data_IF_972678506553
#
_entry.id   IF_972678506553
#
_cell.length_a   1.000
_cell.length_b   1.000
_cell.length_c   1.000
_cell.angle_alpha   90.00
_cell.angle_beta   90.00
_cell.angle_gamma   90.00
#
_symmetry.space_group_name_H-M   'P 1'
#
loop_
_entity.id
_entity.type
_entity.pdbx_description
1 polymer ?
#
# COMPACT_ATOMS: atom_id res chain seq x y z
N UNK A 1 -5.26 22.56 -4.33
CA UNK A 1 -5.44 21.27 -4.46
C UNK A 1 -4.34 20.29 -4.30
N UNK A 2 -4.75 19.32 -3.39
CA UNK A 2 -3.58 18.36 -3.16
C UNK A 2 -3.71 17.31 -4.16
N UNK A 3 -2.48 16.62 -4.31
CA UNK A 3 -2.45 15.84 -5.49
C UNK A 3 -1.80 14.22 -4.94
N UNK A 4 -2.78 13.02 -5.73
CA UNK A 4 -2.57 12.18 -5.18
C UNK A 4 -2.37 11.16 -6.52
N UNK A 5 -1.35 10.14 -5.40
CA UNK A 5 -1.26 8.99 -6.72
C UNK A 5 -1.40 7.99 -6.31
N UNK A 6 -1.99 7.30 -7.58
CA UNK A 6 -3.00 6.34 -7.47
C UNK A 6 -1.78 4.65 -8.16
N UNK A 7 -1.68 3.91 -7.91
CA UNK A 7 -0.51 2.49 -7.99
C UNK A 7 -2.15 1.74 -8.18
N UNK A 8 -2.06 1.10 -9.46
CA UNK A 8 -3.18 0.06 -10.23
C UNK A 8 -2.25 -1.19 -10.29
N UNK A 9 -3.12 -2.37 -10.15
CA UNK A 9 -2.52 -3.44 -10.68
C UNK A 9 -2.31 -4.83 -10.36
N UNK A 10 -2.84 -5.78 -10.91
CA UNK A 10 -2.70 -7.20 -10.11
C UNK A 10 -1.83 -7.76 -9.40
N UNK A 11 -2.28 -8.65 -8.33
CA UNK A 11 -1.24 -9.12 -6.92
C UNK A 11 0.00 -9.48 -7.66
N UNK A 12 0.81 -9.36 -6.42
CA UNK A 12 2.29 -9.84 -6.90
C UNK A 12 2.83 -8.63 -7.62
N UNK A 13 2.23 -7.70 -8.70
CA UNK A 13 2.94 -6.72 -9.54
C UNK A 13 3.69 -5.56 -9.16
N UNK A 14 4.26 -6.39 -8.11
CA UNK A 14 5.63 -5.08 -7.06
C UNK A 14 4.79 -3.61 -6.77
N UNK A 15 3.62 -3.39 -6.75
CA UNK A 15 2.80 -1.99 -6.93
C UNK A 15 3.43 -1.65 -5.11
N UNK A 16 3.41 -2.55 -3.88
CA UNK A 16 3.94 -1.66 -3.00
C UNK A 16 5.59 -1.79 -3.00
N UNK A 17 6.38 -2.27 -3.30
CA UNK A 17 7.59 -2.17 -3.46
C UNK A 17 7.30 -0.21 -3.94
N UNK A 18 7.34 -0.35 -5.41
CA UNK A 18 7.05 1.15 -6.11
C UNK A 18 6.71 2.22 -5.08
N UNK A 19 5.54 2.10 -4.32
CA UNK A 19 4.86 2.97 -3.65
C UNK A 19 5.48 3.51 -2.63
N UNK A 20 6.60 2.49 -1.63
CA UNK A 20 7.37 2.78 -0.58
C UNK A 20 8.92 3.85 -1.48
N UNK A 21 9.20 3.44 -2.31
CA UNK A 21 9.94 3.86 -3.35
C UNK A 21 9.63 5.42 -3.36
N UNK A 22 8.69 5.56 -4.06
CA UNK A 22 8.03 7.25 -4.41
C UNK A 22 7.69 7.65 -2.68
N UNK A 23 7.18 6.92 -2.10
CA UNK A 23 6.53 7.80 -0.83
C UNK A 23 8.05 8.57 -0.25
N UNK A 24 9.60 7.56 -0.18
CA UNK A 24 11.00 8.30 0.42
C UNK A 24 11.07 9.22 -0.60
N UNK A 25 10.83 9.26 -1.87
CA UNK A 25 11.36 10.66 -2.58
C UNK A 25 10.93 11.37 -2.62
N UNK A 26 9.71 11.53 -2.44
CA UNK A 26 8.64 12.71 -2.23
C UNK A 26 8.19 13.38 -0.26
N UNK A 27 8.61 12.83 0.23
CA UNK A 27 8.27 12.18 1.69
C UNK A 27 6.71 12.10 1.97
N UNK A 28 6.23 11.66 1.24
CA UNK A 28 4.97 11.08 1.13
C UNK A 28 4.41 9.96 1.88
N UNK A 29 3.26 9.52 2.39
CA UNK A 29 2.60 8.41 2.64
C UNK A 29 2.10 7.49 2.10
N UNK A 30 2.06 6.06 2.68
CA UNK A 30 1.09 4.87 2.00
C UNK A 30 0.19 4.69 2.18
N UNK A 31 -1.17 4.88 1.63
CA UNK A 31 -1.95 4.24 1.81
C UNK A 31 -2.36 3.15 1.44
N UNK A 32 -2.63 1.80 2.12
CA UNK A 32 -3.39 0.88 1.38
C UNK A 32 -4.82 0.66 0.90
N UNK A 33 -5.15 0.30 -0.50
CA UNK A 33 -6.49 0.32 -0.79
C UNK A 33 -7.38 -1.38 -1.13
N UNK A 34 -6.28 -2.04 -0.53
CA UNK A 34 -6.41 -3.62 -0.75
C UNK A 34 -7.67 -3.86 0.32
N UNK A 35 -8.97 -4.37 0.18
CA UNK A 35 -9.59 -4.36 1.51
C UNK A 35 -9.73 -5.42 2.06
N UNK A 36 -8.62 -6.18 1.50
CA UNK A 36 -8.49 -7.60 2.47
C UNK A 36 -7.68 -6.92 3.56
N UNK A 37 -6.71 -6.07 3.57
CA UNK A 37 -5.75 -5.77 4.08
C UNK A 37 -6.22 -5.03 5.40
N UNK A 38 -7.43 -4.29 5.75
CA UNK A 38 -8.34 -3.85 6.66
C UNK A 38 -8.46 -4.44 7.84
N UNK A 39 -8.64 -5.67 7.33
CA UNK A 39 -9.05 -6.67 8.90
C UNK A 39 -7.73 -7.25 9.53
N UNK A 40 -7.87 -7.17 10.71
CA UNK A 40 -6.86 -7.63 12.04
C UNK A 40 -6.72 -9.10 11.88
N UNK A 41 -5.40 -9.76 11.56
CA UNK A 41 -5.37 -10.90 11.85
C UNK A 41 -5.15 -11.35 13.07
N UNK A 42 -6.08 -11.88 13.42
CA UNK A 42 -5.99 -12.64 14.96
C UNK A 42 -5.01 -13.77 14.87
N UNK A 43 -3.91 -13.50 15.18
CA UNK A 43 -2.50 -14.63 15.94
C UNK A 43 -2.78 -15.13 16.28
N UNK A 44 -4.23 -16.19 16.32
CA UNK A 44 -4.36 -17.29 17.18
C UNK A 44 -3.28 -18.47 17.06
N UNK A 45 -2.03 -18.22 17.38
CA UNK A 45 -0.80 -19.44 17.36
C UNK A 45 -2.02 -20.91 17.93
N UNK A 46 -2.20 -22.04 17.00
CA UNK A 46 -2.67 -23.18 17.75
C UNK A 46 -1.41 -24.09 17.07
#
# INVERSE_FOLDING_TARGET
MEKVLIIVGPTASGKSALGVEIARRFNGEVISADSRQVYRRENNEA
#
